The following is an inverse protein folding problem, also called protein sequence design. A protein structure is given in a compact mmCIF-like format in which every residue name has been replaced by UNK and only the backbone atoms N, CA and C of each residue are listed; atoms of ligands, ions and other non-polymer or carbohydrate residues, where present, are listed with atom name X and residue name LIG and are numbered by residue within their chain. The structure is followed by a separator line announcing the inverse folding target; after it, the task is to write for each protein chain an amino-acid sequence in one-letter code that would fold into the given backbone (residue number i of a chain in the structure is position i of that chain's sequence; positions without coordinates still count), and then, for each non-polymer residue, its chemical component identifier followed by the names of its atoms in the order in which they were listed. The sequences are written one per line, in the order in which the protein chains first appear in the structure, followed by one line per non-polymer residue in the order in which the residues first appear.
data_IF_000636025684
#
_entry.id   IF_000636025684
#
_cell.length_a   1.000
_cell.length_b   1.000
_cell.length_c   1.000
_cell.angle_alpha   90.00
_cell.angle_beta   90.00
_cell.angle_gamma   90.00
#
_symmetry.space_group_name_H-M   'P 1'
#
loop_
_entity.id
_entity.type
_entity.pdbx_description
1 polymer ?
#
# COMPACT_ATOMS: atom_id res chain seq x y z
N UNK A 1 -11.73 -2.63 -3.00
CA UNK A 1 -11.01 -3.94 -2.11
C UNK A 1 -12.11 -5.35 -2.27
N UNK A 2 -13.30 -5.39 -3.60
CA UNK A 2 -14.45 -6.34 -3.50
C UNK A 2 -13.88 -7.33 -4.69
N UNK A 3 -12.60 -6.92 -5.55
CA UNK A 3 -12.08 -7.68 -6.18
C UNK A 3 -11.68 -8.58 -5.74
N UNK A 4 -10.54 -8.46 -4.86
CA UNK A 4 -9.72 -8.96 -4.34
C UNK A 4 -10.07 -9.94 -3.19
N UNK A 5 -10.70 -9.74 -1.99
CA UNK A 5 -11.46 -10.33 -1.02
C UNK A 5 -12.93 -9.74 -0.53
N UNK A 6 -13.96 -10.54 -1.11
CA UNK A 6 -15.32 -9.70 -0.81
C UNK A 6 -15.73 -9.94 0.81
N UNK A 7 -15.23 -10.60 1.34
CA UNK A 7 -15.79 -11.51 2.70
C UNK A 7 -15.24 -10.20 4.02
N UNK A 8 -14.41 -9.48 3.86
CA UNK A 8 -13.78 -9.28 5.36
C UNK A 8 -13.87 -7.30 4.18
N UNK A 9 -13.58 -6.19 5.57
CA UNK A 9 -13.11 -5.39 5.17
C UNK A 9 -12.39 -4.39 4.15
N UNK A 10 -12.94 -3.43 3.42
CA UNK A 10 -11.68 -3.09 2.75
C UNK A 10 -10.26 -2.46 2.92
N UNK A 11 -10.67 -1.61 4.02
CA UNK A 11 -9.69 -1.57 4.96
C UNK A 11 -8.26 -2.10 5.55
N UNK A 12 -9.26 -3.44 5.66
CA UNK A 12 -8.04 -4.83 5.82
C UNK A 12 -7.32 -5.38 4.64
N UNK A 13 -7.92 -5.51 3.76
CA UNK A 13 -7.56 -5.75 2.46
C UNK A 13 -6.76 -5.01 1.99
N UNK A 14 -6.77 -3.54 2.03
CA UNK A 14 -5.09 -2.39 1.58
C UNK A 14 -4.28 -2.34 2.60
N UNK A 15 -4.38 -2.82 3.88
CA UNK A 15 -3.69 -3.06 4.63
C UNK A 15 -2.67 -4.59 4.36
N UNK A 16 -3.64 -5.53 4.22
CA UNK A 16 -2.82 -6.81 3.54
C UNK A 16 -2.03 -6.57 2.43
N UNK A 17 -2.85 -6.06 1.62
CA UNK A 17 -2.11 -6.08 0.07
C UNK A 17 -0.86 -5.27 0.00
N UNK A 18 -0.54 -3.90 1.48
CA UNK A 18 0.58 -3.10 1.44
C UNK A 18 1.50 -4.09 2.05
N UNK A 19 1.02 -4.97 2.75
CA UNK A 19 1.90 -5.49 3.48
C UNK A 19 2.40 -6.68 2.61
N UNK A 20 1.84 -7.46 1.72
CA UNK A 20 2.54 -8.08 0.48
C UNK A 20 3.72 -7.30 -0.78
N UNK A 21 3.25 -6.04 -0.89
CA UNK A 21 4.23 -5.09 -1.14
C UNK A 21 5.62 -4.50 -0.99
N UNK A 22 5.53 -4.73 0.44
CA UNK A 22 6.21 -4.44 1.38
C UNK A 22 7.13 -5.66 1.16
N UNK A 23 6.79 -7.43 1.63
CA UNK A 23 7.46 -8.15 1.21
C UNK A 23 8.14 -8.17 0.41
N UNK A 24 7.39 -7.65 -1.25
CA UNK A 24 7.68 -7.58 -2.57
C UNK A 24 9.04 -6.90 -2.73
N UNK A 25 9.29 -5.79 -1.88
CA UNK A 25 11.34 -5.08 -1.90
C UNK A 25 10.15 -3.52 -2.37
N UNK A 26 8.69 -3.48 -2.29
CA UNK A 26 8.29 -2.09 -2.27
C UNK A 26 8.22 -1.20 -1.10
N UNK A 27 8.37 -0.59 -1.18
CA UNK A 27 8.48 0.69 -0.29
C UNK A 27 7.40 1.72 -0.42
N UNK A 28 6.17 1.51 0.16
CA UNK A 28 5.33 2.67 0.32
C UNK A 28 5.44 3.91 0.46
N UNK A 29 4.71 4.85 -0.31
CA UNK A 29 5.17 6.09 0.07
C UNK A 29 3.92 7.25 0.67
N UNK A 30 2.95 6.69 -0.65
CA UNK A 30 1.65 7.24 0.07
C UNK A 30 0.49 6.48 -0.17
N UNK A 31 -0.54 6.32 0.46
CA UNK A 31 -2.02 5.64 0.09
C UNK A 31 -3.03 6.70 0.54
N UNK A 32 -4.13 6.50 -0.78
CA UNK A 32 -4.97 7.71 -1.07
C UNK A 32 -6.30 6.46 -1.38
N UNK A 33 -7.42 6.77 -0.33
CA UNK A 33 -8.96 6.58 -0.88
C UNK A 33 -9.49 6.98 -2.33
N UNK A 34 -10.36 6.39 -3.10
CA UNK A 34 -10.80 7.31 -4.43
C UNK A 34 -11.96 7.87 -4.17
N UNK A 35 -12.27 7.87 -2.61
CA UNK A 35 -13.50 8.46 -2.59
C UNK A 35 -13.35 10.37 -2.49
N UNK A 36 -14.76 10.90 -3.17
CA UNK A 36 -16.28 10.28 -3.18
C UNK A 36 -16.79 9.05 -4.68
N UNK A 37 -15.44 9.35 -5.55
CA UNK A 37 -15.78 8.95 -6.96
C UNK A 37 -15.97 7.21 -7.02
N UNK A 38 -15.10 6.69 -6.35
CA UNK A 38 -14.99 5.23 -6.38
C UNK A 38 -14.29 4.62 -4.55
N UNK A 39 -15.91 3.66 -4.64
CA UNK A 39 -15.97 3.43 -2.96
C UNK A 39 -15.05 1.97 -3.06
N UNK A 40 -14.21 1.83 -1.56
CA UNK A 40 -13.75 0.78 -1.51
C UNK A 40 -12.70 0.85 -2.45
N UNK A 41 -11.84 1.55 -2.89
CA UNK A 41 -10.64 1.44 -3.84
C UNK A 41 -9.79 2.88 -3.24
N UNK A 42 -8.68 1.94 -3.36
CA UNK A 42 -7.22 2.60 -2.58
C UNK A 42 -6.14 2.61 -4.10
N UNK A 43 -5.33 3.95 -3.82
CA UNK A 43 -3.81 4.19 -4.83
C UNK A 43 -2.76 4.00 -3.53
N UNK A 44 -1.81 3.36 -4.16
CA UNK A 44 -0.65 3.02 -3.28
C UNK A 44 0.36 3.55 -4.23
N UNK A 45 1.02 4.28 -3.71
CA UNK A 45 2.36 5.28 -4.36
C UNK A 45 3.44 4.35 -3.41
N UNK A 46 4.54 4.65 -4.09
CA UNK A 46 5.63 4.24 -3.73
C UNK A 46 7.02 4.05 -4.40
N UNK A 47 7.97 3.51 -4.46
CA UNK A 47 9.44 2.69 -4.57
C UNK A 47 9.60 1.58 -4.76
N UNK A 48 10.01 1.25 -6.14
CA UNK A 48 10.23 -0.50 -5.96
C UNK A 48 12.09 -0.27 -5.67
N UNK A 49 12.68 -1.26 -4.59
CA UNK A 49 13.80 -1.61 -4.64
C UNK A 49 14.58 -0.56 -4.31
N UNK A 50 13.90 0.55 -3.58
CA UNK A 50 14.44 1.94 -2.93
C UNK A 50 15.90 1.85 -2.45
N UNK A 51 17.02 2.16 -2.82
CA UNK A 51 18.57 2.34 -1.67
C UNK A 51 18.07 2.82 -0.28
N UNK A 52 18.26 1.89 0.56
CA UNK A 52 18.48 2.72 2.32
C UNK A 52 19.26 3.93 2.09
N UNK A 53 19.01 5.06 2.92
CA UNK A 53 19.56 6.04 2.71
C UNK A 53 20.81 5.55 3.96
N UNK A 54 21.81 5.71 3.48
CA UNK A 54 22.47 5.37 4.90
C UNK A 54 22.54 6.45 5.91
N UNK A 55 22.25 6.03 7.45
CA UNK A 55 22.58 7.00 8.49
C UNK A 55 24.07 7.13 8.19
N UNK A 56 24.46 8.51 7.77
CA UNK A 56 25.77 8.77 8.32
C UNK A 56 25.87 8.56 9.63
N UNK A 57 26.51 8.70 10.40
CA UNK A 57 26.62 8.43 11.79
C UNK A 57 27.45 9.95 12.04
N UNK A 58 26.85 10.73 12.77
CA UNK A 58 27.53 12.30 13.59
C UNK A 58 28.23 11.52 14.79
#
# INVERSE_FOLDING_TARGET
ANCIDSTVPATVVFDNEVNKLKADQFKPIEQITLEPFERDHACVVGGYRVPKKKKDAE
#
